data_IF_237251884093
#
_entry.id   IF_237251884093
#
_cell.length_a   1.000
_cell.length_b   1.000
_cell.length_c   1.000
_cell.angle_alpha   90.00
_cell.angle_beta   90.00
_cell.angle_gamma   90.00
#
_symmetry.space_group_name_H-M   'P 1'
#
loop_
_entity.id
_entity.type
_entity.pdbx_description
1 polymer ?
#
# COMPACT_ATOMS: atom_id res chain seq x y z
N UNK A 1 5.06 3.63 5.28
CA UNK A 1 5.23 2.11 4.90
C UNK A 1 6.60 1.96 5.50
N UNK A 2 6.67 1.00 6.43
CA UNK A 2 7.94 -0.04 6.69
C UNK A 2 8.48 -1.17 5.97
N UNK A 3 9.55 -1.61 5.32
CA UNK A 3 9.48 -3.03 5.00
C UNK A 3 11.16 -3.25 5.62
N UNK A 4 10.87 -4.90 6.80
CA UNK A 4 12.04 -5.38 6.80
C UNK A 4 12.84 -6.31 6.56
N UNK A 5 13.42 -6.10 5.27
CA UNK A 5 14.33 -6.86 4.62
C UNK A 5 15.35 -7.91 5.33
N UNK A 6 15.84 -7.90 6.51
CA UNK A 6 16.90 -8.65 7.21
C UNK A 6 16.18 -9.37 7.48
N UNK A 7 14.73 -9.81 7.73
CA UNK A 7 14.04 -11.37 8.44
C UNK A 7 14.21 -12.33 7.19
N UNK A 8 14.08 -13.35 7.44
CA UNK A 8 14.39 -14.57 7.28
C UNK A 8 12.65 -14.37 5.52
N UNK A 9 11.96 -14.41 6.21
CA UNK A 9 10.42 -13.84 5.53
C UNK A 9 10.61 -12.31 5.70
N UNK A 10 10.96 -11.31 4.84
CA UNK A 10 10.75 -10.07 5.22
C UNK A 10 8.92 -10.02 5.36
N UNK A 11 8.98 -8.78 6.65
CA UNK A 11 7.31 -8.18 6.86
C UNK A 11 7.11 -6.76 6.99
N UNK A 12 6.00 -6.39 5.79
CA UNK A 12 5.93 -5.71 5.25
C UNK A 12 4.41 -5.10 6.19
N UNK A 13 4.72 -3.90 7.32
CA UNK A 13 3.24 -2.72 7.29
C UNK A 13 3.26 -1.73 6.70
N UNK A 14 1.94 -1.65 5.79
CA UNK A 14 1.42 -0.85 4.92
C UNK A 14 0.60 0.07 5.91
N UNK A 15 0.49 1.78 5.58
CA UNK A 15 -0.74 2.28 6.32
C UNK A 15 -0.84 3.24 5.47
N UNK A 16 -2.25 3.37 5.09
CA UNK A 16 -2.84 4.56 3.93
C UNK A 16 -3.78 4.98 4.68
N UNK A 17 -3.77 6.50 5.01
CA UNK A 17 -4.83 7.37 5.58
C UNK A 17 -5.58 7.60 4.44
N UNK A 18 -6.81 7.54 4.18
CA UNK A 18 -8.07 8.04 3.24
C UNK A 18 -8.70 8.70 3.70
N UNK A 19 -9.17 10.47 3.67
CA UNK A 19 -9.59 11.44 3.81
C UNK A 19 -10.97 11.51 2.31
N UNK A 20 -11.67 11.98 3.39
CA UNK A 20 -13.28 12.09 2.55
C UNK A 20 -13.32 13.84 2.77
N UNK A 21 -13.37 14.67 1.87
CA UNK A 21 -12.94 16.08 2.12
C UNK A 21 -14.84 16.63 1.73
N UNK A 22 -15.38 15.29 1.31
CA UNK A 22 -16.90 15.90 0.82
C UNK A 22 -17.64 16.71 2.07
N UNK A 23 -18.48 17.57 1.61
CA UNK A 23 -18.46 18.43 3.13
C UNK A 23 -20.59 18.03 3.43
N UNK A 24 -21.05 17.05 2.40
CA UNK A 24 -22.03 16.77 2.43
C UNK A 24 -22.58 15.58 1.35
N UNK A 25 -23.39 14.78 1.81
CA UNK A 25 -24.03 13.62 0.75
C UNK A 25 -25.18 14.56 0.49
N UNK A 26 -25.07 14.23 -1.14
CA UNK A 26 -26.45 14.46 -2.10
C UNK A 26 -26.86 13.23 -2.99
N UNK A 27 -27.69 13.35 -3.44
CA UNK A 27 -27.75 11.99 -4.58
C UNK A 27 -26.80 12.40 -6.36
N UNK A 28 -25.50 13.26 -5.62
CA UNK A 28 -24.33 13.06 -6.70
C UNK A 28 -22.96 12.61 -5.70
N UNK A 29 -23.21 12.54 -4.72
CA UNK A 29 -22.03 12.68 -3.50
C UNK A 29 -22.33 11.59 -2.37
N UNK A 30 -21.55 10.36 -2.47
CA UNK A 30 -21.96 9.77 -1.71
C UNK A 30 -20.72 9.76 -1.02
N UNK A 31 -20.55 8.83 0.43
CA UNK A 31 -18.98 7.77 0.47
C UNK A 31 -18.32 7.63 -0.21
N UNK A 32 -17.03 7.79 0.17
CA UNK A 32 -16.09 7.44 -0.68
C UNK A 32 -15.68 5.73 -0.66
N UNK A 33 -15.82 5.36 -1.97
CA UNK A 33 -15.19 4.16 -2.09
C UNK A 33 -14.40 3.76 -2.83
N UNK A 34 -12.81 3.07 -2.71
CA UNK A 34 -11.81 3.36 -3.15
C UNK A 34 -11.04 1.87 -3.16
N UNK A 35 -10.91 1.46 -4.46
CA UNK A 35 -10.45 -0.43 -5.00
C UNK A 35 -8.69 0.21 -4.55
N UNK A 36 -8.50 -0.79 -3.33
CA UNK A 36 -6.48 -0.67 -3.66
C UNK A 36 -6.08 -1.90 -3.62
N UNK A 37 -5.14 -2.05 -4.42
CA UNK A 37 -4.66 -2.84 -5.22
C UNK A 37 -3.11 -3.04 -4.78
N UNK A 38 -3.00 -4.15 -4.21
CA UNK A 38 -1.74 -4.74 -4.07
C UNK A 38 -1.04 -5.64 -4.94
N UNK A 39 0.25 -5.18 -5.92
CA UNK A 39 1.00 -6.29 -6.56
C UNK A 39 2.32 -7.04 -5.37
N UNK A 40 2.38 -7.84 -5.35
CA UNK A 40 3.32 -8.46 -4.96
C UNK A 40 4.35 -9.71 -5.06
N UNK A 41 5.36 -10.60 -4.65
CA UNK A 41 5.73 -11.07 -5.19
C UNK A 41 5.27 -12.26 -4.99
N UNK A 42 5.20 -13.51 -5.84
CA UNK A 42 4.30 -14.50 -5.76
C UNK A 42 4.63 -14.91 -4.71
N UNK A 43 4.05 -15.45 -4.05
CA UNK A 43 3.95 -16.45 -2.47
C UNK A 43 4.04 -15.37 -1.02
N UNK A 44 3.70 -14.27 -1.48
CA UNK A 44 3.52 -13.43 -0.29
C UNK A 44 1.84 -13.69 0.19
N UNK A 45 1.91 -13.24 1.81
CA UNK A 45 1.16 -14.17 2.58
C UNK A 45 0.51 -12.41 3.35
N UNK A 46 -0.95 -12.40 3.50
CA UNK A 46 -1.24 -11.19 3.97
C UNK A 46 -1.60 -12.02 5.68
N UNK A 47 -0.74 -11.27 6.50
CA UNK A 47 -0.76 -11.59 7.64
C UNK A 47 -2.14 -10.63 8.28
N UNK A 48 -2.38 -9.99 8.34
CA UNK A 48 -3.28 -8.63 8.99
C UNK A 48 -3.59 -7.26 7.97
N UNK A 49 -5.25 -7.51 8.77
CA UNK A 49 -5.97 -5.81 7.97
C UNK A 49 -7.29 -5.70 9.05
N UNK A 50 -6.64 -4.27 8.86
CA UNK A 50 -7.34 -3.00 9.81
C UNK A 50 -8.01 -2.10 8.51
N UNK A 51 -9.28 -1.84 8.71
CA UNK A 51 -10.11 -0.89 8.03
C UNK A 51 -10.51 -0.92 6.75
N UNK A 52 -10.17 -2.08 6.44
CA UNK A 52 -10.49 -2.52 4.31
C UNK A 52 -11.35 -3.40 4.24
N UNK A 53 -12.11 -4.16 3.66
CA UNK A 53 -12.98 -4.74 3.30
C UNK A 53 -12.13 -6.47 3.54
N UNK A 54 -12.73 -7.42 3.31
CA UNK A 54 -12.53 -8.72 3.20
C UNK A 54 -11.50 -8.63 1.70
N UNK A 55 -10.19 -9.24 1.88
CA UNK A 55 -9.32 -9.42 0.94
C UNK A 55 -9.93 -10.51 -0.41
N UNK A 56 -8.97 -9.66 -1.42
CA UNK A 56 -9.63 -10.60 -2.88
C UNK A 56 -8.26 -10.96 -2.81
N UNK A 57 -7.76 -12.33 -3.02
CA UNK A 57 -6.15 -13.01 -3.16
C UNK A 57 -6.53 -13.82 -4.27
N UNK A 58 -5.36 -13.38 -5.35
CA UNK A 58 -5.43 -14.07 -6.35
C UNK A 58 -3.98 -13.92 -6.91
N UNK A 59 -3.63 -14.72 -7.85
CA UNK A 59 -2.28 -14.77 -8.30
C UNK A 59 -2.91 -14.20 -9.83
N UNK A 60 -1.66 -13.11 -10.28
CA UNK A 60 -2.17 -12.50 -11.81
C UNK A 60 -0.53 -12.33 -12.32
N UNK A 61 -0.18 -12.74 -13.53
CA UNK A 61 0.86 -12.19 -14.13
C UNK A 61 2.55 -12.84 -13.53
N UNK A 62 2.39 -13.87 -12.86
CA UNK A 62 3.41 -14.28 -11.75
C UNK A 62 3.79 -13.36 -10.49
N UNK A 63 2.60 -12.48 -10.28
CA UNK A 63 2.85 -11.91 -8.47
C UNK A 63 1.37 -12.19 -8.03
N UNK A 64 1.42 -12.24 -6.79
CA UNK A 64 0.32 -11.91 -5.55
C UNK A 64 -0.55 -10.94 -5.80
N UNK A 65 -1.76 -11.03 -5.83
CA UNK A 65 -2.22 -9.56 -5.80
C UNK A 65 -3.35 -9.80 -4.65
N UNK A 66 -3.13 -8.40 -3.41
CA UNK A 66 -4.34 -8.03 -2.57
C UNK A 66 -5.10 -7.17 -3.36
N UNK A 67 -6.57 -7.44 -3.32
CA UNK A 67 -7.44 -6.43 -3.73
C UNK A 67 -8.82 -5.84 -2.44
N UNK A 68 -8.61 -4.98 -2.06
CA UNK A 68 -9.30 -4.87 -1.00
C UNK A 68 -10.16 -3.28 -1.30
N UNK A 69 -11.82 -3.18 -0.77
CA UNK A 69 -12.68 -1.87 -0.80
C UNK A 69 -12.36 -1.28 0.81
N UNK A 70 -12.16 0.34 0.54
CA UNK A 70 -11.95 1.09 1.46
C UNK A 70 -13.02 1.95 1.15
N UNK A 71 -13.90 2.37 2.56
CA UNK A 71 -14.63 2.44 2.97
C UNK A 71 -14.64 3.78 3.79
N UNK A 72 -15.14 5.89 3.10
CA UNK A 72 -14.61 6.32 4.03
C UNK A 72 -16.19 7.35 3.92
N UNK A 73 -16.77 7.38 5.00
CA UNK A 73 -17.50 8.16 5.21
C UNK A 73 -16.97 10.29 5.03
N UNK A 74 -18.39 10.63 4.36
CA UNK A 74 -18.42 12.04 4.33
C UNK A 74 -17.47 12.52 5.52
N UNK A 75 -16.74 13.30 5.36
CA UNK A 75 -16.09 14.40 6.14
C UNK A 75 -14.91 13.41 7.08
N UNK A 76 -15.22 12.49 6.90
CA UNK A 76 -13.94 11.35 7.72
C UNK A 76 -13.24 10.91 7.42
N UNK A 77 -12.27 10.38 8.37
CA UNK A 77 -10.80 9.71 7.52
C UNK A 77 -11.02 8.09 7.61
N UNK A 78 -10.23 7.38 7.11
CA UNK A 78 -9.91 5.69 7.27
C UNK A 78 -8.59 5.51 7.14
N UNK A 79 -8.00 5.12 7.93
CA UNK A 79 -6.33 4.71 8.37
C UNK A 79 -6.79 2.75 7.81
N UNK A 80 -6.40 2.48 6.64
CA UNK A 80 -6.06 1.34 6.74
C UNK A 80 -4.88 1.21 6.92
N UNK A 81 -4.77 -0.35 7.65
CA UNK A 81 -3.34 -0.44 7.61
C UNK A 81 -3.41 -2.44 7.23
N UNK A 82 -2.22 -2.56 6.76
CA UNK A 82 -2.21 -4.13 6.42
C UNK A 82 -0.81 -4.60 6.47
N UNK A 83 -0.56 -5.74 6.84
CA UNK A 83 0.77 -6.41 7.39
C UNK A 83 0.92 -7.64 6.41
N UNK A 84 1.68 -8.12 5.72
CA UNK A 84 2.64 -9.08 4.64
C UNK A 84 3.29 -9.81 4.84
N UNK A 85 3.68 -10.59 4.88
CA UNK A 85 4.98 -11.07 4.33
C UNK A 85 5.54 -11.38 2.51
N UNK A 86 6.84 -10.99 3.03
CA UNK A 86 7.34 -11.35 1.36
C UNK A 86 7.61 -12.86 1.27
N UNK A 87 7.69 -13.67 0.49
CA UNK A 87 8.49 -14.99 0.21
C UNK A 87 10.08 -14.88 0.16
N UNK A 88 10.50 -16.10 1.31
CA UNK A 88 11.96 -16.06 1.48
C UNK A 88 12.98 -15.71 0.09
N UNK A 89 12.54 -16.61 -0.89
CA UNK A 89 13.12 -16.74 -2.16
C UNK A 89 13.10 -15.19 -3.43
N UNK A 90 12.11 -13.89 -2.90
CA UNK A 90 12.66 -13.07 -3.27
C UNK A 90 13.82 -12.43 -3.86
N UNK A 91 14.32 -11.56 -5.26
CA UNK A 91 15.59 -11.13 -4.84
C UNK A 91 15.34 -9.82 -4.27
N UNK A 92 15.61 -9.89 -3.29
CA UNK A 92 16.25 -8.38 -2.18
C UNK A 92 17.35 -7.69 -2.88
N UNK A 93 18.15 -8.04 -3.73
CA UNK A 93 19.05 -7.06 -4.28
C UNK A 93 18.43 -6.37 -5.45
N UNK A 94 17.69 -6.76 -6.08
CA UNK A 94 16.54 -5.82 -7.29
C UNK A 94 15.40 -5.29 -6.74
N UNK A 95 15.15 -5.05 -5.06
CA UNK A 95 13.73 -4.34 -4.80
C UNK A 95 13.34 -3.47 -5.23
N UNK A 96 12.12 -3.17 -6.26
CA UNK A 96 11.67 -2.41 -6.83
C UNK A 96 10.15 -1.80 -6.34
N UNK A 97 9.90 -0.59 -5.87
CA UNK A 97 8.86 -0.68 -4.92
C UNK A 97 8.28 0.65 -6.10
N UNK A 98 6.98 0.63 -6.60
CA UNK A 98 6.23 1.55 -7.86
C UNK A 98 4.78 1.47 -6.64
N UNK A 99 5.01 3.01 -6.32
CA UNK A 99 3.77 3.63 -5.96
C UNK A 99 2.79 4.14 -7.62
N UNK A 100 1.85 3.73 -7.84
CA UNK A 100 0.79 4.43 -8.73
C UNK A 100 -0.20 5.39 -8.40
N UNK A 101 -0.76 6.82 -9.14
CA UNK A 101 -1.70 7.78 -8.40
C UNK A 101 -2.59 7.53 -9.29
N UNK A 102 -3.49 7.65 -8.32
CA UNK A 102 -4.94 7.33 -8.37
C UNK A 102 -5.17 8.75 -9.61
N UNK A 103 -5.61 8.47 -10.99
CA UNK A 103 -5.57 10.66 -11.78
C UNK A 103 -7.00 10.88 -10.86
N UNK A 104 -7.10 11.81 -10.85
CA UNK A 104 -8.28 13.03 -10.08
C UNK A 104 -7.79 12.86 -8.40
N UNK A 105 -6.95 12.74 -8.06
CA UNK A 105 -6.65 12.34 -6.57
C UNK A 105 -5.53 13.28 -6.55
N UNK A 106 -5.15 14.51 -5.21
CA UNK A 106 -4.46 15.83 -5.19
C UNK A 106 -2.99 14.89 -4.99
N UNK A 107 -2.29 16.17 -4.12
CA UNK A 107 -0.77 15.62 -4.08
C UNK A 107 -0.56 15.30 -2.58
N UNK A 108 -0.35 13.42 -2.93
CA UNK A 108 -0.62 12.58 -2.09
C UNK A 108 1.20 12.56 -0.54
N UNK A 109 1.64 12.66 0.36
CA UNK A 109 2.97 13.34 0.70
C UNK A 109 3.03 11.27 1.34
N UNK A 110 4.16 10.72 0.81
CA UNK A 110 4.31 9.26 0.99
C UNK A 110 5.93 9.26 1.70
N UNK A 111 5.64 8.07 2.48
CA UNK A 111 6.79 7.63 3.31
C UNK A 111 7.09 6.29 3.63
N UNK A 112 8.46 6.10 3.20
CA UNK A 112 8.74 4.76 2.79
C UNK A 112 10.32 4.84 3.17
N UNK A 113 9.94 3.28 4.17
CA UNK A 113 11.24 3.05 5.31
C UNK A 113 11.54 1.71 4.78
N UNK A 114 12.73 1.72 4.34
CA UNK A 114 13.18 0.43 4.00
C UNK A 114 14.24 0.12 5.05
N UNK A 115 14.36 -1.20 5.84
CA UNK A 115 15.51 -1.67 6.78
C UNK A 115 16.17 -2.57 5.89
N UNK A 116 17.26 -3.08 5.60
CA UNK A 116 18.19 -3.81 5.10
C UNK A 116 19.37 -3.63 5.55
N UNK A 117 20.06 -5.06 5.54
CA UNK A 117 21.83 -5.03 6.34
C UNK A 117 21.51 -4.53 7.86
N UNK A 118 20.72 -4.29 8.57
CA UNK A 118 21.21 -3.50 9.50
C UNK A 118 21.02 -1.44 9.33
N UNK A 119 20.76 -1.54 7.93
CA UNK A 119 20.40 -0.19 8.11
C UNK A 119 19.25 0.45 7.45
N UNK A 120 19.04 1.20 7.96
CA UNK A 120 17.21 1.87 7.40
C UNK A 120 17.56 3.34 6.66
N UNK A 121 16.56 2.86 5.34
CA UNK A 121 16.52 4.21 4.10
C UNK A 121 14.99 4.33 4.07
N UNK A 122 14.83 5.90 4.90
CA UNK A 122 14.17 6.52 4.78
C UNK A 122 13.71 7.64 3.52
N UNK A 123 12.70 7.68 3.24
CA UNK A 123 12.13 8.26 1.58
C UNK A 123 11.39 8.82 1.87
N UNK A 124 11.23 9.73 1.95
CA UNK A 124 9.74 11.16 2.01
C UNK A 124 9.72 11.65 0.16
N UNK A 125 8.72 11.83 -0.10
CA UNK A 125 8.13 12.30 -1.66
C UNK A 125 6.86 12.76 -1.34
N UNK A 126 6.56 13.73 -2.26
CA UNK A 126 4.83 13.65 -2.67
C UNK A 126 5.01 13.22 -3.65
N UNK A 127 3.83 12.55 -4.28
CA UNK A 127 3.42 12.12 -4.85
C UNK A 127 2.78 12.87 -5.88
N UNK A 128 3.37 13.75 -6.99
CA UNK A 128 2.44 14.13 -7.77
C UNK A 128 2.28 13.33 -9.30
N UNK A 129 3.13 12.49 -9.16
CA UNK A 129 3.08 11.40 -10.55
C UNK A 129 3.36 10.31 -9.88
N UNK A 130 3.42 9.30 -10.36
CA UNK A 130 3.60 8.00 -10.47
C UNK A 130 5.08 7.81 -9.45
N UNK A 131 5.57 7.11 -8.58
CA UNK A 131 7.26 6.66 -8.10
C UNK A 131 7.44 5.68 -7.99
N UNK A 132 8.26 5.45 -8.41
CA UNK A 132 9.40 4.28 -8.51
C UNK A 132 10.48 4.71 -7.43
N UNK A 133 11.07 3.49 -6.80
CA UNK A 133 11.82 3.86 -5.19
C UNK A 133 12.26 2.19 -5.74
N UNK A 134 13.88 2.04 -6.05
CA UNK A 134 14.54 1.49 -6.38
C UNK A 134 15.85 1.58 -5.47
N UNK A 135 15.90 0.53 -4.58
CA UNK A 135 17.01 0.05 -3.35
C UNK A 135 18.19 -0.51 -4.53
N UNK A 136 19.55 -0.07 -4.96
CA UNK A 136 20.47 -0.38 -5.33
C UNK A 136 21.68 -0.83 -4.28
#
# INVERSE_FOLDING_TARGET
>A
MTDDLDQEKPVVDLNILYKNTAPYGDWRTSDYHSYLWIYVPKGANLLEREMVSYPNIQEERGKTYFGFIVHVLIGGETNARLKYELPADFDKNNYRLLIQKQSGVGDIPVKVTIKKNGREFVQERTMIKDLNFELK
#
